data_IF_813067377130
#
_entry.id   IF_813067377130
#
_cell.length_a   1.000
_cell.length_b   1.000
_cell.length_c   1.000
_cell.angle_alpha   90.00
_cell.angle_beta   90.00
_cell.angle_gamma   90.00
#
_symmetry.space_group_name_H-M   'P 1'
#
loop_
_entity.id
_entity.type
_entity.pdbx_description
1 polymer ?
#
# COMPACT_ATOMS: atom_id res chain seq x y z
N UNK A 1 1.47 -44.18 28.95
CA UNK A 1 1.88 -42.64 28.69
C UNK A 1 1.29 -41.81 27.59
N UNK A 2 0.87 -41.03 27.48
CA UNK A 2 -0.23 -40.27 26.64
C UNK A 2 0.35 -39.78 25.04
N UNK A 3 0.12 -40.50 23.81
CA UNK A 3 0.93 -39.60 22.89
C UNK A 3 0.37 -38.51 22.17
N UNK A 4 -0.73 -37.87 23.13
CA UNK A 4 -1.02 -36.20 22.87
C UNK A 4 -0.51 -34.99 23.13
N UNK A 5 0.71 -35.40 23.98
CA UNK A 5 1.91 -34.45 24.59
C UNK A 5 2.76 -34.01 23.51
N UNK A 6 3.04 -34.80 22.30
CA UNK A 6 4.06 -34.85 21.19
C UNK A 6 3.76 -33.68 20.10
N UNK A 7 1.91 -33.63 19.95
CA UNK A 7 1.59 -33.23 18.75
C UNK A 7 0.96 -31.42 19.29
N UNK A 8 0.88 -31.04 21.13
CA UNK A 8 0.79 -29.75 20.97
C UNK A 8 2.04 -28.85 21.04
N UNK A 9 3.12 -29.61 21.01
CA UNK A 9 4.41 -28.73 21.28
C UNK A 9 4.87 -28.46 19.50
N UNK A 10 4.66 -29.29 18.68
CA UNK A 10 5.13 -29.19 17.39
C UNK A 10 3.91 -27.67 16.29
N UNK A 11 3.08 -27.75 17.60
CA UNK A 11 2.19 -26.61 16.90
C UNK A 11 2.55 -25.12 17.18
N UNK A 12 3.18 -25.00 18.25
CA UNK A 12 3.90 -24.25 19.17
C UNK A 12 4.74 -23.32 17.99
N UNK A 13 5.86 -24.89 17.58
CA UNK A 13 7.07 -23.97 16.96
C UNK A 13 7.11 -23.63 15.62
N UNK A 14 5.77 -23.24 14.73
CA UNK A 14 5.81 -23.14 13.24
C UNK A 14 4.88 -21.59 13.47
N UNK A 15 4.97 -21.22 14.86
CA UNK A 15 4.13 -19.75 14.61
C UNK A 15 4.92 -18.66 15.18
N UNK A 16 6.47 -19.42 15.28
CA UNK A 16 7.42 -18.31 15.39
C UNK A 16 8.26 -17.06 14.07
N UNK A 17 7.73 -18.06 12.88
CA UNK A 17 8.39 -17.50 11.76
C UNK A 17 7.63 -16.09 10.94
N UNK A 18 6.43 -15.48 11.59
CA UNK A 18 6.08 -14.60 11.18
C UNK A 18 6.10 -13.35 11.84
N UNK A 19 7.16 -13.52 12.94
CA UNK A 19 7.03 -11.61 13.53
C UNK A 19 7.90 -11.72 14.39
N UNK A 20 8.55 -10.88 13.19
CA UNK A 20 9.93 -9.89 13.07
C UNK A 20 9.69 -8.79 12.23
N UNK A 21 9.43 -7.36 12.92
CA UNK A 21 9.87 -7.16 14.52
C UNK A 21 8.71 -5.77 14.56
N UNK A 22 7.49 -5.79 15.04
CA UNK A 22 6.35 -4.69 15.51
C UNK A 22 7.39 -4.91 17.13
N UNK A 23 8.62 -3.71 17.19
CA UNK A 23 8.84 -3.33 18.78
C UNK A 23 7.87 -2.64 19.08
N UNK A 24 7.20 -2.73 20.09
CA UNK A 24 6.41 -2.08 21.24
C UNK A 24 6.91 -0.87 21.15
N UNK A 25 7.06 -0.10 20.96
CA UNK A 25 7.03 1.22 21.43
C UNK A 25 6.09 1.86 22.21
N UNK A 26 5.68 1.93 23.55
CA UNK A 26 4.97 2.53 24.93
C UNK A 26 5.31 3.94 24.31
N UNK A 27 4.08 4.56 24.16
CA UNK A 27 4.09 5.93 24.25
C UNK A 27 3.63 6.18 22.20
N UNK A 28 1.77 7.02 22.61
CA UNK A 28 1.18 7.36 21.67
C UNK A 28 2.24 8.57 21.16
N UNK A 29 3.22 8.58 20.78
CA UNK A 29 3.91 9.62 19.91
C UNK A 29 2.76 10.62 19.24
N UNK A 30 2.83 11.79 19.87
CA UNK A 30 2.27 12.31 18.77
C UNK A 30 2.17 12.70 17.29
N UNK A 31 1.13 12.05 17.04
CA UNK A 31 1.34 12.62 15.08
C UNK A 31 2.44 13.58 14.69
N UNK A 32 3.51 13.61 14.26
CA UNK A 32 4.77 14.56 14.18
C UNK A 32 3.87 14.44 12.35
N UNK A 33 3.80 15.85 12.57
CA UNK A 33 3.72 16.25 10.78
C UNK A 33 4.92 16.26 9.92
N UNK A 34 6.48 16.21 11.29
CA UNK A 34 7.57 16.30 10.45
C UNK A 34 8.11 15.09 9.46
N UNK A 35 7.49 13.75 10.81
CA UNK A 35 7.86 12.35 10.42
C UNK A 35 7.06 11.75 9.09
N UNK A 36 5.17 12.66 9.36
CA UNK A 36 5.20 12.35 8.11
C UNK A 36 4.92 12.68 6.53
N UNK A 37 5.56 14.03 6.68
CA UNK A 37 6.41 14.75 5.69
C UNK A 37 7.06 14.13 5.63
N UNK A 38 8.08 13.75 5.94
CA UNK A 38 9.61 13.27 5.90
C UNK A 38 8.69 11.59 4.75
N UNK A 39 8.11 11.27 5.58
CA UNK A 39 7.82 9.50 5.30
C UNK A 39 7.37 9.95 3.91
N UNK A 40 6.30 10.58 3.52
CA UNK A 40 5.65 10.92 2.52
C UNK A 40 6.54 11.60 1.02
N UNK A 41 7.53 12.28 1.54
CA UNK A 41 8.79 12.92 0.65
C UNK A 41 9.51 11.78 0.14
N UNK A 42 9.69 10.78 0.06
CA UNK A 42 10.28 9.23 -0.46
C UNK A 42 9.44 8.35 -0.52
N UNK A 43 8.04 8.25 0.05
CA UNK A 43 7.25 7.23 -0.33
C UNK A 43 6.34 7.71 -1.66
N UNK A 44 5.89 8.97 -1.82
CA UNK A 44 5.36 9.41 -3.22
C UNK A 44 5.38 9.04 -4.37
N UNK A 45 6.95 9.54 -4.70
CA UNK A 45 7.52 9.05 -5.82
C UNK A 45 7.33 7.70 -6.30
N UNK A 46 7.52 7.03 -4.92
CA UNK A 46 7.80 5.54 -5.60
C UNK A 46 6.30 4.60 -5.66
N UNK A 47 5.03 5.58 -5.02
CA UNK A 47 3.74 4.87 -5.15
C UNK A 47 3.03 5.53 -6.91
N UNK A 48 3.89 6.61 -7.17
CA UNK A 48 3.88 7.00 -8.52
C UNK A 48 4.10 6.51 -9.67
N UNK A 49 5.68 6.12 -9.27
CA UNK A 49 6.11 5.13 -10.53
C UNK A 49 5.61 3.60 -10.37
N UNK A 50 5.28 3.55 -9.07
CA UNK A 50 4.12 1.76 -9.31
C UNK A 50 3.16 1.96 -10.10
N UNK A 51 2.06 2.65 -9.38
CA UNK A 51 0.54 3.33 -10.35
C UNK A 51 1.12 3.47 -11.80
N UNK A 52 2.09 3.93 -12.06
CA UNK A 52 2.08 4.27 -13.56
C UNK A 52 2.70 2.83 -14.23
N UNK A 53 3.60 2.20 -13.84
CA UNK A 53 4.17 0.48 -14.21
C UNK A 53 2.84 -0.35 -14.40
N UNK A 54 1.93 0.02 -13.06
CA UNK A 54 0.55 -0.90 -13.19
C UNK A 54 -0.50 -0.15 -14.55
N UNK A 55 -0.25 0.39 -14.67
CA UNK A 55 -1.41 1.16 -15.66
C UNK A 55 -1.29 0.99 -17.56
N UNK A 56 0.33 0.69 -17.37
CA UNK A 56 1.19 0.48 -18.44
C UNK A 56 1.02 -1.05 -18.54
N UNK A 57 1.10 -2.29 -17.36
CA UNK A 57 1.38 -3.52 -17.39
C UNK A 57 -0.04 -3.72 -18.10
N UNK A 58 -1.07 -3.37 -16.84
CA UNK A 58 -2.42 -3.47 -17.27
C UNK A 58 -3.01 -2.90 -18.96
N UNK A 59 -2.59 -1.74 -19.34
CA UNK A 59 -3.04 -1.87 -20.48
C UNK A 59 -2.39 -2.83 -21.84
N UNK A 60 -1.08 -2.79 -21.65
CA UNK A 60 -0.63 -4.28 -22.35
C UNK A 60 -1.18 -5.46 -21.87
N UNK A 61 -1.72 -5.92 -20.84
CA UNK A 61 -2.66 -7.07 -20.95
C UNK A 61 -3.82 -7.26 -21.28
N UNK A 62 -4.60 -6.26 -22.39
CA UNK A 62 -5.65 -5.86 -22.51
C UNK A 62 -5.09 -6.73 -23.86
N UNK A 63 -3.85 -6.18 -24.32
CA UNK A 63 -3.44 -6.66 -25.87
C UNK A 63 -2.90 -7.86 -26.07
N UNK A 64 -2.36 -8.17 -25.00
CA UNK A 64 -1.76 -9.32 -24.41
C UNK A 64 -1.77 -10.15 -23.56
N UNK A 65 -3.06 -10.89 -23.19
CA UNK A 65 -3.46 -11.29 -22.01
C UNK A 65 -2.67 -11.87 -20.79
N UNK A 66 -1.23 -12.87 -21.93
CA UNK A 66 -0.21 -13.55 -20.75
C UNK A 66 0.27 -12.63 -20.10
N UNK A 67 0.88 -11.35 -20.17
CA UNK A 67 1.16 -10.63 -19.30
C UNK A 67 0.24 -10.09 -17.90
N UNK A 68 -0.56 -10.41 -17.83
CA UNK A 68 -1.71 -10.57 -17.05
C UNK A 68 -1.34 -11.45 -15.47
N UNK A 69 -0.49 -12.66 -16.23
CA UNK A 69 0.19 -14.18 -15.82
C UNK A 69 1.18 -13.88 -15.40
N UNK A 70 2.03 -13.01 -15.86
CA UNK A 70 3.40 -13.24 -15.85
C UNK A 70 3.98 -12.81 -14.68
N UNK A 71 5.32 -12.99 -14.35
CA UNK A 71 5.93 -12.48 -13.28
C UNK A 71 6.41 -11.09 -12.54
N UNK A 72 6.26 -10.22 -13.88
CA UNK A 72 6.09 -8.77 -13.37
C UNK A 72 4.69 -8.46 -13.14
N UNK A 73 3.49 -8.75 -13.70
CA UNK A 73 2.22 -8.62 -12.62
C UNK A 73 2.69 -9.20 -11.36
N UNK A 74 3.07 -10.35 -11.24
CA UNK A 74 2.59 -10.44 -9.43
C UNK A 74 4.39 -9.51 -8.68
N UNK A 75 5.08 -9.47 -9.20
CA UNK A 75 5.99 -8.48 -8.38
C UNK A 75 5.28 -7.10 -8.42
N UNK A 76 4.38 -7.10 -9.77
CA UNK A 76 3.56 -5.22 -9.31
C UNK A 76 2.58 -5.30 -8.45
N UNK A 77 1.75 -6.84 -8.00
CA UNK A 77 1.17 -6.92 -6.88
C UNK A 77 1.60 -6.71 -5.35
N UNK A 78 3.11 -7.35 -5.71
CA UNK A 78 3.50 -7.51 -4.52
C UNK A 78 4.34 -6.19 -3.86
N UNK A 79 4.91 -5.36 -4.73
CA UNK A 79 5.23 -3.75 -4.58
C UNK A 79 4.37 -3.32 -4.31
N UNK A 80 2.62 -3.13 -4.63
CA UNK A 80 1.78 -2.79 -4.31
C UNK A 80 1.37 -2.96 -2.68
N UNK A 81 1.55 -4.30 -2.36
CA UNK A 81 1.23 -4.70 -0.79
C UNK A 81 1.87 -4.08 0.03
N UNK A 82 3.30 -3.82 -0.15
CA UNK A 82 4.24 -2.91 0.73
C UNK A 82 4.20 -1.46 0.29
N UNK A 83 3.67 -0.97 -1.02
CA UNK A 83 3.71 0.76 -0.69
C UNK A 83 2.59 0.66 -0.25
N UNK A 84 1.23 -0.30 0.05
CA UNK A 84 -0.13 0.33 0.71
C UNK A 84 0.36 -0.34 2.53
N UNK A 85 1.24 -1.17 2.93
CA UNK A 85 1.69 -1.26 4.08
C UNK A 85 2.47 0.48 4.68
N UNK A 86 3.30 0.36 3.90
CA UNK A 86 4.01 1.68 3.84
C UNK A 86 3.35 2.97 4.08
N UNK A 87 2.34 3.48 3.52
CA UNK A 87 1.72 4.29 3.35
C UNK A 87 0.42 4.34 4.46
N UNK A 88 0.22 2.76 4.93
CA UNK A 88 -0.42 3.17 6.64
C UNK A 88 0.19 3.05 7.55
N UNK A 89 1.39 2.79 7.82
CA UNK A 89 2.34 2.89 8.43
C UNK A 89 2.78 4.63 8.85
N UNK A 90 2.64 5.39 7.80
CA UNK A 90 3.35 6.53 7.67
C UNK A 90 2.19 7.53 7.93
N UNK A 91 0.61 6.71 7.58
CA UNK A 91 -0.16 7.51 7.80
C UNK A 91 -0.80 7.59 9.65
N UNK A 92 0.04 6.49 10.39
CA UNK A 92 -0.51 6.76 11.71
C UNK A 92 0.35 8.70 12.62
N UNK A 93 1.50 8.85 11.92
CA UNK A 93 1.74 10.02 11.87
C UNK A 93 1.01 11.12 10.89
N UNK A 94 -0.54 10.90 10.75
CA UNK A 94 -0.64 11.83 9.53
C UNK A 94 -1.42 13.07 10.33
N UNK A 95 -1.42 14.38 9.88
CA UNK A 95 -1.94 15.39 10.88
C UNK A 95 -3.40 14.54 10.61
N UNK A 96 -4.11 15.64 11.64
CA UNK A 96 -5.96 15.02 11.76
C UNK A 96 -6.91 15.19 9.85
N UNK A 97 -6.38 16.63 9.73
CA UNK A 97 -6.93 17.21 8.18
C UNK A 97 -6.27 16.05 6.99
N UNK A 98 -5.48 15.18 7.60
CA UNK A 98 -4.78 14.41 6.14
C UNK A 98 -4.91 13.03 6.55
N UNK A 99 -5.47 12.75 7.67
CA UNK A 99 -5.54 11.29 7.86
C UNK A 99 -6.65 10.73 7.08
N UNK A 100 -7.77 10.85 6.81
CA UNK A 100 -8.66 10.72 5.18
C UNK A 100 -8.15 10.71 4.14
N UNK A 101 -7.64 12.03 3.80
CA UNK A 101 -6.91 11.68 2.30
C UNK A 101 -5.49 10.72 2.11
N UNK A 102 -4.38 10.13 2.84
CA UNK A 102 -3.76 9.31 3.08
C UNK A 102 -4.45 7.73 3.55
N UNK A 103 -5.21 7.68 4.10
CA UNK A 103 -6.00 6.37 4.42
C UNK A 103 -6.50 6.14 2.83
N UNK A 104 -7.20 6.92 2.07
CA UNK A 104 -7.69 6.98 0.83
C UNK A 104 -6.98 6.51 -0.48
N UNK A 105 -5.39 7.10 0.05
CA UNK A 105 -4.39 6.66 -0.96
C UNK A 105 -4.13 5.28 -0.36
N UNK A 106 -3.94 5.10 0.58
CA UNK A 106 -3.50 3.72 0.69
C UNK A 106 -4.42 2.00 0.44
N UNK A 107 -5.74 2.66 0.69
CA UNK A 107 -6.83 2.04 0.20
C UNK A 107 -6.43 1.72 -1.34
N UNK A 108 -6.70 2.98 -2.02
CA UNK A 108 -6.26 2.75 -3.42
C UNK A 108 -5.46 1.54 -4.00
N UNK A 109 -3.94 1.85 -3.65
CA UNK A 109 -2.77 1.05 -3.72
C UNK A 109 -3.23 -0.28 -3.81
N UNK A 110 -4.25 -0.71 -1.83
CA UNK A 110 -4.07 -1.76 -2.15
C UNK A 110 -5.52 -2.72 -3.03
N UNK A 111 -6.21 -2.05 -3.04
CA UNK A 111 -7.04 -2.66 -4.58
C UNK A 111 -6.85 -2.70 -5.56
N UNK A 112 -5.62 -1.68 -6.03
CA UNK A 112 -4.99 -1.76 -6.93
C UNK A 112 -4.30 -3.09 -7.28
N UNK A 113 -3.25 -2.63 -6.13
CA UNK A 113 -2.26 -4.78 -5.78
C UNK A 113 -3.51 -5.43 -5.85
N UNK A 114 -4.61 -5.58 -5.48
CA UNK A 114 -5.46 -6.97 -5.02
C UNK A 114 -5.80 -7.55 -6.49
N UNK A 115 -5.73 -6.46 -7.56
CA UNK A 115 -6.77 -6.52 -8.63
C UNK A 115 -5.51 -6.85 -10.21
N UNK A 116 -4.13 -6.43 -9.11
CA UNK A 116 -3.12 -7.26 -9.94
C UNK A 116 -2.33 -8.69 -9.82
N UNK A 117 -3.26 -8.79 -8.46
CA UNK A 117 -3.10 -10.25 -8.06
C UNK A 117 -3.61 -11.17 -8.27
N UNK A 118 -5.04 -10.53 -8.95
CA UNK A 118 -6.08 -11.59 -9.48
C UNK A 118 -6.28 -11.29 -10.96
N UNK A 119 -5.25 -11.07 -11.61
CA UNK A 119 -4.53 -10.17 -12.94
C UNK A 119 -5.16 -11.27 -14.05
N UNK A 120 -4.60 -12.38 -13.22
CA UNK A 120 -4.57 -13.71 -14.60
C UNK A 120 -5.92 -14.40 -14.72
N UNK A 121 -6.18 -14.07 -16.14
CA UNK A 121 -7.84 -14.19 -16.98
C UNK A 121 -8.88 -13.60 -16.75
N UNK A 122 -8.48 -12.23 -16.12
CA UNK A 122 -9.19 -11.10 -16.06
C UNK A 122 -8.61 -10.02 -16.45
N UNK A 123 -7.57 -9.55 -17.60
CA UNK A 123 -6.82 -7.97 -18.05
C UNK A 123 -8.01 -7.22 -18.01
N UNK A 124 -9.10 -7.10 -17.96
CA UNK A 124 -10.16 -5.71 -18.25
C UNK A 124 -10.46 -5.79 -17.35
N UNK A 125 -10.91 -6.32 -16.03
CA UNK A 125 -11.20 -6.05 -14.49
C UNK A 125 -9.80 -5.19 -14.19
N UNK A 126 -8.81 -5.93 -14.16
CA UNK A 126 -7.31 -4.55 -13.89
C UNK A 126 -7.48 -3.56 -14.52
N UNK A 127 -7.82 -3.45 -15.75
CA UNK A 127 -7.41 -1.93 -16.26
C UNK A 127 -8.94 -1.03 -15.41
N UNK A 128 -9.89 -1.85 -15.42
CA UNK A 128 -10.98 -1.17 -14.93
C UNK A 128 -10.51 -0.34 -13.55
N UNK A 129 -10.30 -1.31 -12.47
CA UNK A 129 -10.07 -1.02 -11.06
C UNK A 129 -8.85 -0.08 -10.88
N UNK A 130 -7.67 -0.60 -11.93
CA UNK A 130 -6.95 0.72 -12.18
C UNK A 130 -7.13 1.71 -12.50
N UNK A 131 -7.81 1.66 -13.56
CA UNK A 131 -8.36 3.48 -14.29
C UNK A 131 -9.14 3.79 -12.54
N UNK A 132 -10.38 3.32 -11.97
CA UNK A 132 -11.10 3.54 -11.12
C UNK A 132 -10.54 4.39 -9.59
N UNK A 133 -9.35 3.31 -9.40
CA UNK A 133 -8.52 3.35 -8.20
C UNK A 133 -7.66 4.57 -8.30
N UNK A 134 -6.92 4.34 -9.69
CA UNK A 134 -6.25 6.18 -9.72
C UNK A 134 -6.78 7.48 -9.27
N UNK A 135 -7.90 7.48 -10.18
CA UNK A 135 -8.64 8.63 -9.81
C UNK A 135 -8.78 9.00 -8.75
N UNK A 136 -9.39 8.42 -7.41
CA UNK A 136 -9.20 8.25 -6.26
C UNK A 136 -8.00 8.23 -5.75
N UNK A 137 -6.56 7.57 -5.80
CA UNK A 137 -5.37 8.10 -5.37
C UNK A 137 -4.92 9.51 -5.63
N UNK A 138 -4.89 9.73 -7.01
CA UNK A 138 -4.44 11.17 -7.86
C UNK A 138 -5.51 12.41 -6.88
N UNK A 139 -7.03 12.23 -6.58
CA UNK A 139 -7.88 12.80 -5.47
C UNK A 139 -7.29 13.07 -4.26
N UNK A 140 -6.99 11.83 -3.91
CA UNK A 140 -6.25 12.28 -2.48
C UNK A 140 -4.77 12.80 -2.46
N UNK A 141 -3.79 12.64 -3.03
CA UNK A 141 -2.45 13.69 -3.10
C UNK A 141 -3.04 15.14 -3.45
N UNK A 142 -3.86 15.47 -4.00
CA UNK A 142 -4.14 16.58 -4.67
C UNK A 142 -4.70 17.40 -3.03
N UNK A 143 -5.42 16.65 -2.23
CA UNK A 143 -5.62 17.34 -0.72
C UNK A 143 -4.52 17.44 0.07
N UNK A 144 -3.66 16.53 0.20
CA UNK A 144 -2.21 15.85 0.85
C UNK A 144 -1.47 17.37 0.05
N UNK A 145 -1.43 17.85 -1.19
CA UNK A 145 -0.82 18.53 -1.40
C UNK A 145 -1.11 20.34 -1.40
N UNK A 146 -2.55 20.06 -1.39
CA UNK A 146 -2.94 21.37 -1.06
C UNK A 146 -2.96 22.08 0.44
N UNK A 147 -3.37 20.95 1.39
CA UNK A 147 -2.74 21.22 2.64
C UNK A 147 -1.46 21.26 2.52
N UNK A 148 -0.51 20.48 2.53
CA UNK A 148 1.17 21.24 2.47
C UNK A 148 1.26 22.47 1.87
N UNK A 149 0.52 23.04 0.98
CA UNK A 149 1.25 24.51 0.61
C UNK A 149 0.58 25.42 1.00
N UNK A 150 -0.68 25.15 1.73
CA UNK A 150 -1.63 25.81 2.56
C UNK A 150 -0.60 26.34 4.10
N UNK A 151 -0.03 24.91 4.50
CA UNK A 151 0.62 25.44 5.80
C UNK A 151 1.95 26.04 5.48
N UNK A 152 2.64 25.93 4.55
CA UNK A 152 3.82 27.10 4.11
C UNK A 152 3.38 28.02 3.94
N UNK A 153 2.50 28.61 3.04
CA UNK A 153 1.95 30.04 3.10
C UNK A 153 1.50 30.72 4.04
N UNK A 154 1.37 29.75 4.98
CA UNK A 154 0.58 30.47 6.62
C UNK A 154 1.84 30.85 7.67
N UNK A 155 2.76 29.87 7.34
CA UNK A 155 4.00 30.27 8.25
C UNK A 155 3.93 29.27 9.62
N UNK A 156 3.11 28.44 9.44
CA UNK A 156 2.80 27.85 10.47
C UNK A 156 3.15 26.37 10.27
#
# INVERSE_FOLDING_TARGET
MNPMMNQKLKAALVATFLAGAFVTSNGVAAASPSDYRAGMKDLVPQANAWVSDLEMTAAAALSKPELACGDQMAELARRGVSIAADLRGTGENAPRALVSANSQMAQSVERMAAAAASACGDPAVLADVVTEQKSGYNAAMLRINVFVQRAYASGR
#
